data_IF_880052159193
#
_entry.id   IF_880052159193
#
_cell.length_a   1.000
_cell.length_b   1.000
_cell.length_c   1.000
_cell.angle_alpha   90.00
_cell.angle_beta   90.00
_cell.angle_gamma   90.00
#
_symmetry.space_group_name_H-M   'P 1'
#
loop_
_entity.id
_entity.type
_entity.pdbx_description
1 polymer ?
#
# COMPACT_ATOMS: atom_id res chain seq x y z
N UNK A 1 -0.70 1.88 -21.33
CA UNK A 1 -0.60 0.90 -21.05
C UNK A 1 -0.29 0.51 -19.84
N UNK A 2 -0.19 -0.89 -18.89
CA UNK A 2 0.14 -0.42 -17.66
C UNK A 2 1.28 -0.28 -17.37
N UNK A 3 2.00 0.50 -16.95
CA UNK A 3 3.52 1.00 -16.74
C UNK A 3 3.96 1.01 -15.30
N UNK A 4 5.19 0.19 -15.10
CA UNK A 4 5.35 -0.38 -13.92
C UNK A 4 6.57 0.13 -13.84
N UNK A 5 7.63 0.17 -12.11
CA UNK A 5 8.52 0.74 -11.58
C UNK A 5 8.78 0.03 -10.62
N UNK A 6 10.35 -0.65 -11.11
CA UNK A 6 11.17 -1.39 -9.76
C UNK A 6 11.21 -0.12 -8.43
N UNK A 7 10.85 -0.49 -7.21
CA UNK A 7 10.51 0.39 -6.04
C UNK A 7 11.34 0.21 -4.91
N UNK A 8 11.77 -1.08 -5.20
CA UNK A 8 12.81 -1.70 -4.09
C UNK A 8 13.35 -3.16 -4.67
N UNK A 9 15.23 -3.61 -3.82
CA UNK A 9 15.74 -4.50 -3.99
C UNK A 9 16.38 -5.11 -2.96
N UNK A 10 16.05 -6.29 -3.18
CA UNK A 10 16.05 -7.53 -1.83
C UNK A 10 15.13 -6.13 -0.71
N UNK A 11 13.80 -5.70 -0.68
CA UNK A 11 13.70 -4.99 -0.04
C UNK A 11 12.50 -5.82 0.94
N UNK A 12 11.94 -6.82 0.48
CA UNK A 12 10.96 -6.65 1.20
C UNK A 12 10.96 -8.49 1.28
N UNK A 13 10.16 -8.87 2.69
CA UNK A 13 10.88 -10.35 3.25
C UNK A 13 9.29 -11.13 2.79
N UNK A 14 10.04 -12.47 2.32
CA UNK A 14 8.98 -13.51 1.51
C UNK A 14 8.47 -13.80 2.81
N UNK A 15 7.19 -13.86 2.94
CA UNK A 15 6.45 -14.29 3.93
C UNK A 15 6.51 -15.63 4.23
N UNK A 16 7.31 -16.39 3.24
CA UNK A 16 7.45 -18.40 3.26
C UNK A 16 8.66 -18.62 4.66
N UNK A 17 9.87 -16.92 4.93
CA UNK A 17 10.71 -17.04 5.63
C UNK A 17 11.93 -17.79 4.79
N UNK A 18 11.72 -17.61 3.03
CA UNK A 18 13.04 -18.34 2.39
C UNK A 18 13.69 -16.93 2.33
N UNK A 19 13.63 -15.79 2.79
CA UNK A 19 14.28 -14.61 2.67
C UNK A 19 13.81 -13.41 1.85
N UNK A 20 14.58 -12.90 1.18
CA UNK A 20 13.96 -11.60 0.50
C UNK A 20 13.36 -11.53 -0.86
N UNK A 21 12.79 -11.04 -1.21
CA UNK A 21 11.96 -10.50 -2.73
C UNK A 21 12.98 -10.54 -3.65
N UNK A 22 13.24 -10.71 -4.47
CA UNK A 22 15.05 -9.87 -5.55
C UNK A 22 14.08 -8.53 -5.61
N UNK A 23 13.08 -7.81 -6.23
CA UNK A 23 12.27 -7.44 -6.58
C UNK A 23 11.28 -7.10 -6.29
N UNK A 24 11.07 -5.68 -5.79
CA UNK A 24 9.54 -4.89 -5.59
C UNK A 24 8.90 -4.23 -6.55
N UNK A 25 7.85 -4.48 -7.44
CA UNK A 25 7.54 -3.26 -8.25
C UNK A 25 5.89 -2.62 -8.04
N UNK A 26 6.16 -1.30 -8.68
CA UNK A 26 4.64 -0.45 -8.33
C UNK A 26 4.14 -0.04 -9.42
N UNK A 27 2.54 -0.18 -10.08
CA UNK A 27 2.47 0.92 -10.91
C UNK A 27 2.60 1.89 -10.80
N UNK A 28 2.50 2.81 -12.01
CA UNK A 28 2.83 4.34 -11.95
C UNK A 28 1.36 4.98 -12.61
N UNK A 29 0.33 4.35 -12.98
CA UNK A 29 -0.79 5.01 -13.38
C UNK A 29 -1.64 4.44 -12.46
N UNK A 30 -3.03 4.32 -13.09
CA UNK A 30 -4.39 4.42 -12.07
C UNK A 30 -5.01 3.18 -12.65
N UNK A 31 -4.38 2.10 -13.08
CA UNK A 31 -4.86 0.91 -13.63
C UNK A 31 -5.61 0.35 -13.35
N UNK A 32 -5.92 -0.01 -11.78
CA UNK A 32 -7.30 -0.45 -11.19
C UNK A 32 -8.13 0.83 -11.07
N UNK A 33 -7.88 2.03 -11.14
CA UNK A 33 -8.88 3.19 -10.98
C UNK A 33 -9.25 3.13 -9.41
N UNK A 34 -10.29 4.32 -9.09
CA UNK A 34 -10.07 4.61 -7.75
C UNK A 34 -11.32 3.43 -7.08
N UNK A 35 -10.55 3.41 -5.86
CA UNK A 35 -11.47 2.25 -4.78
C UNK A 35 -11.75 2.66 -3.39
N UNK A 36 -12.39 2.52 -2.75
CA UNK A 36 -12.17 2.88 -1.36
C UNK A 36 -11.91 1.84 -0.37
N UNK A 37 -11.51 2.28 0.49
CA UNK A 37 -10.81 1.22 1.91
C UNK A 37 -11.81 0.20 2.30
N UNK A 38 -12.63 0.80 2.57
CA UNK A 38 -14.33 -0.15 3.68
C UNK A 38 -15.43 0.93 3.22
N UNK A 39 -16.28 -0.28 3.11
CA UNK A 39 -17.78 0.43 2.71
C UNK A 39 -18.26 0.96 3.82
N UNK A 40 -17.92 1.47 4.59
CA UNK A 40 -18.24 1.88 5.65
C UNK A 40 -17.23 3.07 6.52
N UNK A 41 -17.54 4.16 7.00
CA UNK A 41 -16.76 5.36 7.66
C UNK A 41 -16.12 4.75 8.38
N UNK A 42 -15.42 3.89 8.60
CA UNK A 42 -14.18 3.30 9.96
C UNK A 42 -12.91 2.25 9.25
N UNK A 43 -11.86 2.91 10.40
CA UNK A 43 -10.58 1.98 10.12
C UNK A 43 -10.34 0.93 11.09
N UNK A 44 -11.61 0.72 11.94
CA UNK A 44 -11.14 -0.12 12.84
C UNK A 44 -11.35 -1.39 12.43
N UNK A 45 -10.01 -2.01 12.57
CA UNK A 45 -9.52 -4.12 12.43
C UNK A 45 -8.25 -2.98 11.38
N UNK A 46 -7.84 -2.06 11.09
CA UNK A 46 -6.77 -1.47 9.94
C UNK A 46 -6.61 -1.68 8.71
N UNK A 47 -5.37 -1.97 8.26
CA UNK A 47 -5.29 -2.24 7.20
C UNK A 47 -5.74 -3.78 6.90
N UNK A 48 -5.24 -4.86 7.70
CA UNK A 48 -5.87 -6.07 8.16
C UNK A 48 -6.89 -6.61 7.64
N UNK A 49 -8.07 -5.70 8.37
CA UNK A 49 -9.58 -6.13 7.72
C UNK A 49 -9.92 -4.83 6.90
N UNK A 50 -9.36 -4.87 6.26
CA UNK A 50 -9.75 -3.42 5.39
C UNK A 50 -10.31 -4.51 4.17
N UNK A 51 -11.27 -3.52 3.14
CA UNK A 51 -11.89 -4.55 2.40
C UNK A 51 -11.27 -4.43 0.79
N UNK A 52 -10.44 -3.48 0.70
CA UNK A 52 -9.80 -2.99 0.05
C UNK A 52 -8.57 -4.19 -0.20
N UNK A 53 -7.55 -4.41 1.08
CA UNK A 53 -6.28 -5.18 0.96
C UNK A 53 -7.08 -6.81 0.59
N UNK A 54 -8.63 -7.51 0.86
CA UNK A 54 -9.19 -8.62 0.52
C UNK A 54 -9.20 -8.68 -0.86
N UNK A 55 -9.88 -7.83 -1.63
CA UNK A 55 -10.12 -7.30 -2.96
C UNK A 55 -8.74 -7.79 -3.56
N UNK A 56 -7.82 -6.97 -3.04
CA UNK A 56 -6.40 -7.00 -4.03
C UNK A 56 -5.44 -8.56 -3.79
N UNK A 57 -5.64 -9.36 -2.62
CA UNK A 57 -5.21 -10.35 -2.34
C UNK A 57 -6.00 -11.54 -2.85
N UNK A 58 -6.93 -11.65 -2.76
CA UNK A 58 -7.97 -12.65 -3.47
C UNK A 58 -9.39 -12.05 -3.93
N UNK A 59 -9.70 -11.39 -4.06
CA UNK A 59 -10.68 -10.80 -4.65
C UNK A 59 -11.01 -10.22 -5.86
N UNK A 60 -11.86 -9.62 -6.49
CA UNK A 60 -12.56 -8.84 -7.86
C UNK A 60 -11.02 -8.23 -8.53
N UNK A 61 -10.29 -7.97 -7.31
CA UNK A 61 -9.32 -6.63 -8.16
C UNK A 61 -7.92 -7.70 -8.58
N UNK A 62 -7.58 -8.94 -7.53
CA UNK A 62 -6.91 -9.72 -7.83
C UNK A 62 -7.02 -11.12 -9.57
N UNK A 63 -8.56 -10.42 -9.30
CA UNK A 63 -9.25 -11.55 -10.40
C UNK A 63 -8.74 -10.73 -11.93
N UNK A 64 -8.78 -9.28 -11.79
CA UNK A 64 -8.41 -8.46 -13.23
C UNK A 64 -6.84 -8.48 -13.32
N UNK A 65 -5.77 -9.25 -12.03
CA UNK A 65 -4.29 -9.12 -12.85
C UNK A 65 -4.35 -10.17 -13.95
N UNK A 66 -3.15 -10.16 -14.49
CA UNK A 66 -2.93 -10.71 -15.83
C UNK A 66 -2.58 -12.60 -14.92
N UNK A 67 -2.84 -13.04 -15.58
CA UNK A 67 -2.64 -14.74 -15.36
C UNK A 67 -1.25 -15.01 -14.31
N UNK A 68 -0.25 -14.43 -15.63
CA UNK A 68 0.98 -14.46 -15.12
C UNK A 68 1.50 -13.93 -14.15
N UNK A 69 0.84 -13.11 -13.66
CA UNK A 69 0.95 -11.92 -12.18
C UNK A 69 0.85 -13.21 -11.46
N UNK A 70 -0.30 -13.21 -11.45
CA UNK A 70 -1.26 -14.14 -10.88
C UNK A 70 -0.50 -15.39 -10.26
N UNK A 71 -0.40 -16.00 -10.77
CA UNK A 71 1.07 -17.44 -10.75
C UNK A 71 2.47 -16.79 -10.28
N UNK A 72 2.80 -15.69 -10.13
CA UNK A 72 3.96 -15.73 -10.41
C UNK A 72 4.61 -14.95 -8.74
N UNK A 73 3.13 -13.97 -8.48
CA UNK A 73 3.50 -12.89 -7.30
C UNK A 73 3.38 -14.02 -5.83
N UNK A 74 4.62 -12.81 -4.86
CA UNK A 74 4.73 -13.66 -4.24
C UNK A 74 4.05 -13.05 -2.75
N UNK A 75 3.84 -13.65 -1.98
CA UNK A 75 3.49 -12.90 -0.42
C UNK A 75 4.83 -12.12 -0.01
N UNK A 76 4.77 -11.21 0.57
CA UNK A 76 5.66 -10.27 1.29
C UNK A 76 5.25 -10.46 2.51
N UNK A 77 5.68 -9.98 3.63
CA UNK A 77 5.63 -9.53 4.84
C UNK A 77 5.25 -8.21 5.36
N UNK A 78 4.09 -7.32 5.17
CA UNK A 78 4.06 -6.23 5.47
C UNK A 78 3.81 -5.82 6.49
N UNK A 79 4.78 -4.82 7.52
CA UNK A 79 4.05 -3.80 8.67
C UNK A 79 3.35 -2.90 8.48
N UNK A 80 2.03 -2.81 9.04
CA UNK A 80 1.17 -1.83 9.52
C UNK A 80 0.19 -1.30 10.67
N UNK A 81 -0.23 -0.61 11.24
CA UNK A 81 -1.63 -0.60 11.73
C UNK A 81 -2.61 -1.60 11.38
N UNK A 82 -3.07 -2.87 12.13
CA UNK A 82 -3.96 -3.99 11.67
C UNK A 82 -5.06 -3.70 12.86
N UNK A 83 -4.76 -2.02 13.50
CA UNK A 83 -5.93 -2.67 14.87
C UNK A 83 -6.72 -1.49 14.55
N UNK A 84 -5.92 0.04 13.83
CA UNK A 84 -7.05 0.94 13.80
C UNK A 84 -7.60 1.06 14.75
N UNK A 85 -8.88 2.43 15.07
CA UNK A 85 -10.14 2.69 15.70
C UNK A 85 -9.65 4.01 16.18
N UNK A 86 -8.35 5.36 15.73
CA UNK A 86 -8.49 6.20 16.22
C UNK A 86 -7.38 7.09 17.32
N UNK A 87 -6.17 5.99 17.41
CA UNK A 87 -4.99 6.19 18.33
C UNK A 87 -4.37 5.12 16.86
N UNK A 88 -2.60 5.66 17.57
CA UNK A 88 -1.34 5.07 16.94
C UNK A 88 -1.52 3.78 17.37
N UNK A 89 -1.63 2.93 16.52
CA UNK A 89 -1.49 1.47 16.96
C UNK A 89 -0.16 1.20 16.94
N UNK A 90 0.23 -0.35 17.29
CA UNK A 90 1.43 -0.90 17.29
C UNK A 90 1.51 -1.53 15.76
N UNK A 91 2.25 -0.92 14.60
CA UNK A 91 2.56 -2.01 13.62
C UNK A 91 2.61 -3.43 13.80
N UNK A 92 1.72 -4.26 13.29
CA UNK A 92 1.96 -5.52 13.41
C UNK A 92 1.83 -6.20 11.34
N UNK A 93 2.34 -7.49 11.38
CA UNK A 93 2.64 -8.05 10.09
C UNK A 93 1.02 -8.73 9.40
N UNK A 94 0.94 -8.48 8.08
CA UNK A 94 0.06 -8.80 7.38
C UNK A 94 1.30 -9.39 5.62
N UNK A 95 0.46 -10.72 5.22
CA UNK A 95 1.31 -11.56 4.22
C UNK A 95 0.50 -11.46 3.26
N UNK A 96 0.82 -10.66 2.45
CA UNK A 96 -0.13 -10.16 1.06
C UNK A 96 0.79 -10.09 -0.37
N UNK A 97 0.19 -10.45 -0.90
CA UNK A 97 0.77 -10.90 -2.59
C UNK A 97 0.99 -10.04 -3.04
N UNK A 98 -0.37 -8.86 -3.63
CA UNK A 98 -0.18 -7.23 -4.04
C UNK A 98 -0.93 -6.62 -2.54
N UNK A 99 -0.43 -5.30 -2.50
CA UNK A 99 -0.37 -4.16 -1.61
C UNK A 99 -0.41 -3.22 -1.92
N UNK A 100 -1.04 -1.96 -1.16
CA UNK A 100 -0.47 -0.60 -1.57
C UNK A 100 0.70 0.03 -0.06
N UNK A 101 1.49 0.95 -0.68
CA UNK A 101 2.62 1.45 0.01
C UNK A 101 2.05 2.01 1.38
N UNK A 102 2.61 2.14 2.30
CA UNK A 102 2.20 2.46 3.41
C UNK A 102 3.30 4.16 2.88
N UNK A 103 2.54 4.97 4.30
CA UNK A 103 3.39 6.29 4.14
C UNK A 103 4.75 6.09 4.58
N UNK A 104 5.16 5.54 5.46
CA UNK A 104 6.59 5.16 5.82
C UNK A 104 7.71 4.89 4.65
N UNK A 105 7.06 3.84 3.68
CA UNK A 105 7.46 3.26 2.43
C UNK A 105 7.86 4.13 1.59
N UNK A 106 7.31 5.36 1.53
CA UNK A 106 7.19 6.49 0.61
C UNK A 106 7.78 7.47 1.47
N UNK A 107 7.67 8.26 2.41
CA UNK A 107 8.53 9.37 3.20
C UNK A 107 9.59 9.13 4.23
N UNK A 108 9.84 7.56 4.78
CA UNK A 108 10.75 7.54 5.80
C UNK A 108 9.30 7.50 6.65
N UNK A 109 10.31 7.35 8.30
CA UNK A 109 10.03 6.62 9.14
C UNK A 109 9.18 7.69 9.53
N UNK A 110 7.85 7.72 9.87
CA UNK A 110 6.40 8.25 9.73
C UNK A 110 5.69 7.60 11.12
N UNK A 111 5.08 6.15 10.79
CA UNK A 111 4.15 5.74 11.25
C UNK A 111 5.01 4.27 11.57
N UNK A 112 6.29 3.93 11.42
CA UNK A 112 7.11 2.91 12.04
C UNK A 112 6.61 1.41 10.96
N UNK A 113 5.11 1.63 9.82
CA UNK A 113 4.70 0.87 8.82
C UNK A 113 5.51 0.19 7.93
N UNK A 114 6.45 0.13 8.24
CA UNK A 114 7.28 -0.73 7.21
C UNK A 114 8.99 0.45 6.82
N UNK A 115 9.73 0.05 6.17
CA UNK A 115 10.68 0.77 5.89
C UNK A 115 10.79 1.33 4.00
N UNK A 116 11.18 2.59 4.27
CA UNK A 116 11.37 3.56 3.23
C UNK A 116 11.69 2.72 1.68
N UNK A 117 11.20 2.77 0.59
CA UNK A 117 11.60 1.91 -0.51
C UNK A 117 13.04 3.10 -1.18
N UNK A 118 14.30 1.91 -1.90
CA UNK A 118 15.00 2.71 -2.50
C UNK A 118 15.01 3.90 -3.47
N UNK A 119 13.68 3.50 -4.36
CA UNK A 119 13.44 4.59 -5.18
C UNK A 119 13.20 5.68 -4.26
N UNK A 120 11.86 5.63 -3.34
CA UNK A 120 11.70 7.06 -2.83
C UNK A 120 12.38 7.91 -2.09
N UNK A 121 13.61 7.06 -1.62
CA UNK A 121 14.85 7.37 -0.58
C UNK A 121 15.48 8.29 -1.58
N UNK A 122 15.89 8.09 -3.01
CA UNK A 122 16.65 8.88 -3.97
C UNK A 122 16.32 10.44 -3.98
N UNK A 123 16.93 11.39 -3.47
CA UNK A 123 17.17 12.62 -4.12
C UNK A 123 16.66 13.35 -5.17
N UNK A 124 16.22 12.50 -6.25
CA UNK A 124 15.65 13.04 -7.70
C UNK A 124 14.14 13.66 -7.50
N UNK A 125 14.24 14.38 -7.27
CA UNK A 125 13.64 16.07 -7.48
C UNK A 125 12.06 15.31 -6.38
N UNK A 126 11.75 16.98 -6.32
CA UNK A 126 10.96 17.24 -5.17
C UNK A 126 9.35 16.07 -4.95
N UNK A 127 9.14 14.99 -4.23
CA UNK A 127 7.82 14.30 -4.48
C UNK A 127 7.83 12.94 -5.52
N UNK A 128 6.89 12.32 -5.00
CA UNK A 128 6.68 11.34 -6.22
C UNK A 128 6.31 12.08 -7.96
N UNK A 129 6.50 11.74 -8.75
CA UNK A 129 5.68 11.98 -10.19
C UNK A 129 4.38 11.95 -10.23
N UNK A 130 3.68 12.20 -9.17
CA UNK A 130 2.46 11.56 -8.85
C UNK A 130 1.66 12.66 -9.02
N UNK A 131 1.26 13.22 -9.61
CA UNK A 131 0.37 14.21 -10.16
C UNK A 131 -1.57 13.71 -9.91
N UNK A 132 -1.83 12.77 -8.94
CA UNK A 132 -2.65 12.43 -8.69
C UNK A 132 -2.82 12.13 -7.24
N UNK A 133 -4.17 11.70 -6.50
CA UNK A 133 -4.57 11.48 -5.46
C UNK A 133 -4.38 10.25 -5.13
N UNK A 134 -3.61 9.13 -4.45
CA UNK A 134 -3.82 8.04 -4.22
C UNK A 134 -3.73 7.96 -2.93
N UNK A 135 -4.36 6.01 -2.41
CA UNK A 135 -4.69 5.48 -1.44
C UNK A 135 -3.28 4.78 -1.21
N UNK A 136 -3.17 5.21 0.79
CA UNK A 136 -1.83 4.28 1.01
C UNK A 136 -2.36 3.41 1.92
N UNK A 137 -1.68 2.56 2.34
CA UNK A 137 -2.48 1.21 4.14
C UNK A 137 -2.20 1.74 4.97
N UNK A 138 -1.43 2.63 5.05
CA UNK A 138 -1.67 3.31 6.67
C UNK A 138 -2.85 4.38 7.12
N UNK A 139 -2.89 3.84 8.62
CA UNK A 139 -4.03 4.09 9.15
C UNK A 139 -3.89 5.47 9.94
N UNK A 140 -5.13 6.51 9.86
CA UNK A 140 -5.10 7.57 10.60
C UNK A 140 -4.47 7.79 12.43
N UNK A 141 -3.80 7.96 12.58
CA UNK A 141 -3.44 7.80 13.84
C UNK A 141 -4.33 8.43 14.86
N UNK A 142 -4.82 8.94 14.64
CA UNK A 142 -5.93 9.94 15.80
C UNK A 142 -7.35 10.17 15.30
N UNK A 143 -7.70 9.48 14.13
CA UNK A 143 -9.10 9.74 13.85
C UNK A 143 -9.61 7.87 13.42
N UNK A 144 -10.92 7.55 13.73
CA UNK A 144 -11.18 6.10 13.48
C UNK A 144 -11.93 6.08 12.62
N UNK A 145 -11.96 7.08 11.46
CA UNK A 145 -12.54 6.96 10.17
C UNK A 145 -12.43 6.86 9.05
N UNK A 146 -10.44 7.51 9.24
CA UNK A 146 -9.56 8.01 8.01
C UNK A 146 -8.21 6.94 7.68
N UNK A 147 -8.13 6.59 6.64
CA UNK A 147 -7.25 6.18 6.00
C UNK A 147 -5.80 7.25 5.82
N UNK A 148 -4.66 7.12 5.47
CA UNK A 148 -3.82 7.86 4.99
C UNK A 148 -3.95 7.89 3.40
N UNK A 149 -3.52 8.82 2.68
CA UNK A 149 -3.46 8.88 1.68
C UNK A 149 -2.81 10.15 1.04
N UNK A 150 -1.66 10.17 -0.56
CA UNK A 150 -0.52 11.40 -0.44
C UNK A 150 -1.76 12.23 -1.86
N UNK A 151 -1.74 13.11 -1.86
CA UNK A 151 -2.67 14.10 -2.77
C UNK A 151 -1.24 14.48 -3.62
N UNK A 152 -1.84 15.29 -5.12
CA UNK A 152 -1.36 15.55 -6.12
C UNK A 152 -0.16 16.49 -5.94
N UNK A 153 -0.23 17.04 -4.96
CA UNK A 153 1.41 17.29 -4.52
C UNK A 153 2.47 16.90 -3.77
N UNK A 154 2.15 15.53 -3.96
CA UNK A 154 3.02 14.82 -3.18
C UNK A 154 3.01 14.71 -1.44
N UNK A 155 2.28 15.00 -0.75
CA UNK A 155 1.82 15.24 0.75
C UNK A 155 1.14 14.57 0.86
N UNK A 156 0.94 13.97 2.33
CA UNK A 156 0.24 12.99 3.18
C UNK A 156 -0.87 13.83 3.92
N UNK A 157 -2.04 13.11 3.71
CA UNK A 157 -3.24 13.50 4.32
C UNK A 157 -4.11 12.60 5.07
N UNK A 158 -5.30 12.70 5.70
CA UNK A 158 -5.95 11.78 5.84
C UNK A 158 -7.68 11.73 4.90
N UNK A 159 -8.06 10.82 4.72
CA UNK A 159 -9.51 10.50 3.73
C UNK A 159 -10.19 9.17 4.35
N UNK A 160 -11.42 9.96 4.67
CA UNK A 160 -12.25 8.59 4.89
C UNK A 160 -12.07 7.31 4.14
N UNK A 161 -12.32 6.46 5.33
CA UNK A 161 -12.79 4.91 5.23
C UNK A 161 -13.10 4.62 3.73
N UNK A 162 -14.18 5.26 3.34
CA UNK A 162 -15.28 4.95 2.20
C UNK A 162 -15.52 5.93 1.34
N UNK A 163 -14.28 6.85 1.12
CA UNK A 163 -13.95 7.94 -0.17
C UNK A 163 -12.92 7.00 -0.90
N UNK A 164 -13.23 7.30 -2.26
CA UNK A 164 -12.38 6.35 -3.52
C UNK A 164 -11.28 7.57 -3.70
N UNK A 165 -10.01 6.42 -4.02
CA UNK A 165 -8.78 7.13 -4.24
C UNK A 165 -8.33 6.04 -5.33
N UNK A 166 -7.07 6.61 -5.85
CA UNK A 166 -6.42 5.75 -7.02
C UNK A 166 -5.70 4.64 -5.94
N UNK A 167 -5.96 3.32 -6.63
CA UNK A 167 -5.15 2.60 -6.30
C UNK A 167 -3.41 1.89 -6.79
N UNK A 168 -1.97 2.23 -6.26
CA UNK A 168 -1.41 1.26 -7.03
C UNK A 168 -1.23 0.53 -6.18
N UNK A 169 -1.30 -0.44 -7.02
CA UNK A 169 -0.50 -2.02 -6.44
C UNK A 169 1.09 -2.30 -6.58
N UNK A 170 1.58 -2.60 -5.87
CA UNK A 170 3.10 -3.30 -5.64
C UNK A 170 2.57 -4.69 -5.38
N UNK A 171 3.79 -5.76 -5.95
CA UNK A 171 3.97 -6.99 -5.63
C UNK A 171 5.48 -7.48 -5.89
N UNK A 172 6.02 -8.22 -5.57
CA UNK A 172 7.01 -8.89 -5.31
C UNK A 172 6.79 -10.44 -6.26
N UNK A 173 8.44 -10.97 -6.88
CA UNK A 173 8.30 -12.20 -7.51
C UNK A 173 8.98 -13.58 -6.62
#
# INVERSE_FOLDING_TARGET
MPEYRIIGINHDDLADGSGKAGLTFETTNDVLYKHIWNDTKTNVGGWRSSKLRARLNSGDLWALLPAELQSKAKAVTKMTDNEGGGSAGTPTATNDKVFILSTTEIYGDLQSDGAQYEYYATPRYSGPEIVCYFSTRSVSPSDSTDFIYVDPFGRWSSGSANSAGNVFPAWCF
#
